data_IF_325163516341
#
_entry.id   IF_325163516341
#
_cell.length_a   1.000
_cell.length_b   1.000
_cell.length_c   1.000
_cell.angle_alpha   90.00
_cell.angle_beta   90.00
_cell.angle_gamma   90.00
#
_symmetry.space_group_name_H-M   'P 1'
#
loop_
_entity.id
_entity.type
_entity.pdbx_description
1 polymer ?
#
# COMPACT_ATOMS: atom_id res chain seq x y z
N UNK A 1 5.64 -6.30 -14.25
CA UNK A 1 4.34 -6.06 -14.90
C UNK A 1 4.13 -3.79 -14.20
N UNK A 2 4.30 -3.11 -14.84
CA UNK A 2 3.14 -2.12 -13.92
C UNK A 2 2.33 -1.66 -14.05
N UNK A 3 1.60 -1.01 -12.47
CA UNK A 3 0.20 -1.46 -12.25
C UNK A 3 0.07 0.14 -11.90
N UNK A 4 -0.83 0.80 -12.21
CA UNK A 4 -1.91 1.63 -11.51
C UNK A 4 -2.70 1.25 -10.80
N UNK A 5 -2.55 1.71 -9.29
CA UNK A 5 -4.00 0.53 -8.59
C UNK A 5 -4.21 2.09 -7.30
N UNK A 6 -5.52 2.12 -7.13
CA UNK A 6 -6.59 2.13 -6.50
C UNK A 6 -5.46 2.63 -4.80
N UNK A 7 -5.64 3.48 -4.22
CA UNK A 7 -5.12 3.46 -2.74
C UNK A 7 -5.91 2.50 -1.59
N UNK A 8 -7.01 2.32 -1.83
CA UNK A 8 -8.17 1.97 -1.28
C UNK A 8 -7.88 0.22 -1.37
N UNK A 9 -7.82 -0.36 -2.57
CA UNK A 9 -6.99 -1.14 -2.96
C UNK A 9 -5.78 -2.21 -2.36
N UNK A 10 -5.06 -1.08 -2.46
CA UNK A 10 -3.78 -1.41 -1.86
C UNK A 10 -4.09 -1.38 -0.18
N UNK A 11 -4.74 -0.32 0.44
CA UNK A 11 -5.40 -0.87 1.91
C UNK A 11 -5.76 -1.58 2.63
N UNK A 12 -6.86 -2.63 1.28
CA UNK A 12 -7.56 -3.57 2.34
C UNK A 12 -6.42 -4.61 1.49
N UNK A 13 -5.59 -4.53 0.90
CA UNK A 13 -4.74 -6.19 0.64
C UNK A 13 -3.64 -5.95 1.76
N UNK A 14 -3.49 -4.77 2.26
CA UNK A 14 -2.21 -5.04 3.96
C UNK A 14 -2.75 -5.66 4.95
N UNK A 15 -3.94 -6.16 5.30
CA UNK A 15 -4.39 -7.07 5.84
C UNK A 15 -4.03 -7.92 5.74
N UNK A 16 -3.44 -9.14 6.79
CA UNK A 16 -2.80 -10.28 6.64
C UNK A 16 -4.09 -11.42 6.59
N UNK A 17 -5.31 -11.41 7.05
CA UNK A 17 -6.42 -12.04 6.21
C UNK A 17 -7.60 -11.77 4.88
N UNK A 18 -6.95 -10.50 4.35
CA UNK A 18 -7.12 -10.03 3.19
C UNK A 18 -7.16 -10.90 2.11
N UNK A 19 -8.66 -10.64 1.77
CA UNK A 19 -8.56 -11.81 -0.25
C UNK A 19 -7.36 -10.99 -0.93
N UNK A 20 -7.21 -9.97 -0.80
CA UNK A 20 -6.75 -9.38 -1.78
C UNK A 20 -4.77 -9.48 -1.46
N UNK A 21 -4.89 -10.02 -0.24
CA UNK A 21 -3.11 -10.25 0.47
C UNK A 21 -2.16 -10.45 -1.15
N UNK A 22 -2.80 -11.34 -2.09
CA UNK A 22 -2.06 -11.82 -2.89
C UNK A 22 -1.46 -10.54 -3.83
N UNK A 23 -2.00 -8.92 -3.41
CA UNK A 23 -1.39 -8.29 -4.19
C UNK A 23 -0.17 -7.85 -3.60
N UNK A 24 0.05 -7.81 -2.42
CA UNK A 24 1.19 -7.62 -1.64
C UNK A 24 2.06 -8.76 -1.86
N UNK A 25 1.68 -9.83 -2.16
CA UNK A 25 3.11 -11.13 -2.41
C UNK A 25 3.37 -11.16 -3.84
N UNK A 26 2.09 -10.40 -4.71
CA UNK A 26 3.20 -10.05 -6.06
C UNK A 26 3.84 -8.71 -6.45
N UNK A 27 3.29 -7.83 -5.26
CA UNK A 27 4.51 -6.70 -4.87
C UNK A 27 5.95 -7.31 -4.42
N UNK A 28 6.09 -7.96 -3.13
CA UNK A 28 6.94 -8.41 -2.49
C UNK A 28 8.04 -9.18 -3.50
N UNK A 29 7.05 -9.94 -4.46
CA UNK A 29 8.30 -11.21 -5.49
C UNK A 29 8.61 -10.09 -6.91
N UNK A 30 8.20 -9.01 -6.93
CA UNK A 30 8.10 -8.33 -7.92
C UNK A 30 7.47 -8.58 -9.73
N UNK A 31 6.39 -9.46 -8.96
CA UNK A 31 5.49 -9.53 -10.15
C UNK A 31 5.15 -8.72 -11.12
N UNK A 32 4.65 -7.11 -9.96
CA UNK A 32 3.99 -6.21 -10.50
C UNK A 32 5.04 -5.35 -9.39
N UNK A 33 4.98 -3.95 -10.19
CA UNK A 33 5.28 -2.74 -10.18
C UNK A 33 4.59 -1.95 -9.52
N UNK A 34 4.24 -1.67 -8.42
CA UNK A 34 3.34 -0.24 -8.54
C UNK A 34 3.57 1.10 -9.08
N UNK A 35 2.55 1.88 -9.90
CA UNK A 35 2.87 3.09 -10.00
C UNK A 35 2.11 3.43 -9.21
N UNK A 36 2.90 5.28 -8.05
CA UNK A 36 2.13 5.39 -7.46
C UNK A 36 2.89 7.14 -7.52
N UNK A 37 1.90 8.24 -7.51
CA UNK A 37 2.51 9.54 -7.31
C UNK A 37 2.68 9.81 -5.97
N UNK A 38 3.40 10.37 -5.91
CA UNK A 38 4.01 11.51 -4.25
C UNK A 38 2.69 11.87 -3.96
N UNK A 39 1.71 12.60 -4.79
CA UNK A 39 0.49 12.93 -4.12
C UNK A 39 -0.15 12.35 -3.51
N UNK A 40 -0.30 11.06 -4.00
CA UNK A 40 -1.09 10.04 -3.64
C UNK A 40 -0.59 9.50 -2.73
N UNK A 41 0.62 9.20 -2.58
CA UNK A 41 1.40 8.54 -1.22
C UNK A 41 1.12 9.76 0.01
N UNK A 42 1.20 10.94 -0.05
CA UNK A 42 0.73 11.45 1.09
C UNK A 42 -0.72 11.83 1.52
N UNK A 43 -1.56 11.16 0.55
CA UNK A 43 -3.30 11.43 0.76
C UNK A 43 -3.09 9.95 1.84
N UNK A 44 -2.08 9.10 1.50
CA UNK A 44 -2.11 7.81 1.90
C UNK A 44 -1.36 7.86 3.60
N UNK A 45 -0.19 8.65 3.90
CA UNK A 45 0.10 8.79 5.18
C UNK A 45 -1.17 9.50 5.83
N UNK A 46 -1.73 10.80 5.31
CA UNK A 46 -2.99 10.95 6.16
C UNK A 46 -3.86 10.12 6.44
N UNK A 47 -4.66 9.66 5.40
CA UNK A 47 -5.47 8.43 5.33
C UNK A 47 -5.13 7.00 6.83
N UNK A 48 -3.93 6.84 6.66
CA UNK A 48 -3.07 6.07 7.41
C UNK A 48 -3.05 6.02 8.75
N UNK A 49 -2.28 7.45 9.13
CA UNK A 49 -2.41 7.79 10.56
C UNK A 49 -3.88 8.13 10.98
N UNK A 50 -5.15 8.59 10.79
CA UNK A 50 -6.38 8.32 11.24
C UNK A 50 -6.60 7.06 11.21
N UNK A 51 -6.75 6.24 10.61
CA UNK A 51 -7.19 4.63 10.61
C UNK A 51 -5.95 3.95 11.76
N UNK A 52 -5.07 3.85 11.57
CA UNK A 52 -3.78 3.07 12.32
C UNK A 52 -3.00 3.56 12.92
N UNK A 53 -1.84 3.24 13.58
CA UNK A 53 -0.83 3.44 14.22
C UNK A 53 0.20 4.07 13.28
N UNK A 54 0.45 5.08 13.94
CA UNK A 54 2.04 5.78 13.65
C UNK A 54 2.86 5.18 12.84
N UNK A 55 2.76 3.81 13.68
CA UNK A 55 4.09 2.88 13.38
C UNK A 55 3.50 1.88 12.08
N UNK A 56 2.48 1.83 12.38
CA UNK A 56 2.11 1.33 10.72
C UNK A 56 1.94 1.82 9.43
N UNK A 57 1.47 3.24 9.91
CA UNK A 57 1.31 4.27 8.56
C UNK A 57 2.87 4.27 8.37
N UNK A 58 4.26 4.56 8.72
CA UNK A 58 5.42 4.35 8.48
C UNK A 58 6.08 3.36 7.89
N UNK A 59 5.70 2.06 8.02
CA UNK A 59 6.30 0.96 7.79
C UNK A 59 5.65 0.77 6.20
N UNK A 60 4.30 1.48 6.13
CA UNK A 60 3.38 1.18 4.78
C UNK A 60 4.38 2.07 3.97
N UNK A 61 4.79 3.42 4.42
CA UNK A 61 5.29 4.29 3.77
C UNK A 61 6.65 3.96 3.06
N UNK A 62 7.72 3.65 4.27
CA UNK A 62 8.95 2.53 3.69
C UNK A 62 8.48 1.48 2.64
N UNK A 63 7.71 0.89 2.72
CA UNK A 63 7.22 -0.49 1.71
C UNK A 63 7.53 0.02 0.38
N UNK A 64 6.69 1.41 0.48
CA UNK A 64 6.10 1.84 -1.00
C UNK A 64 7.06 3.17 -1.61
N UNK A 65 8.29 3.40 -0.96
CA UNK A 65 9.54 4.13 -1.53
C UNK A 65 10.74 3.63 -1.54
#
# INVERSE_FOLDING_TARGET
>A
MRVVMDTNVLLAALHKTSRFRIIISALTTGRIELLISTAILLDYQEILSRKTSAIVANNILEFLT
#
